data_IF_010421913476
#
_entry.id   IF_010421913476
#
_cell.length_a   1.000
_cell.length_b   1.000
_cell.length_c   1.000
_cell.angle_alpha   90.00
_cell.angle_beta   90.00
_cell.angle_gamma   90.00
#
_symmetry.space_group_name_H-M   'P 1'
#
loop_
_entity.id
_entity.type
_entity.pdbx_description
1 polymer ?
#
# COMPACT_ATOMS: atom_id res chain seq x y z
N UNK A 1 -11.50 -40.16 8.46
CA UNK A 1 -11.05 -38.63 9.87
C UNK A 1 -9.67 -38.21 9.57
N UNK A 2 -8.55 -38.94 8.93
CA UNK A 2 -7.57 -38.14 9.11
C UNK A 2 -7.64 -37.27 7.59
N UNK A 3 -7.83 -37.67 6.66
CA UNK A 3 -7.80 -37.06 5.54
C UNK A 3 -8.37 -35.74 5.86
N UNK A 4 -9.76 -35.96 6.35
CA UNK A 4 -9.95 -34.15 6.52
C UNK A 4 -9.43 -33.30 7.83
N UNK A 5 -8.40 -33.67 8.53
CA UNK A 5 -7.72 -33.98 9.54
C UNK A 5 -6.38 -33.34 9.01
N UNK A 6 -6.13 -33.49 7.76
CA UNK A 6 -4.82 -33.70 6.91
C UNK A 6 -5.02 -32.25 6.37
N UNK A 7 -6.75 -32.35 5.56
CA UNK A 7 -7.19 -31.33 4.62
C UNK A 7 -7.38 -29.91 5.57
N UNK A 8 -7.56 -29.77 6.78
CA UNK A 8 -7.88 -28.72 7.53
C UNK A 8 -6.35 -27.84 7.56
N UNK A 9 -5.07 -29.15 8.01
CA UNK A 9 -3.86 -28.96 8.86
C UNK A 9 -3.16 -28.35 7.45
N UNK A 10 -3.51 -28.47 6.73
CA UNK A 10 -2.89 -27.88 5.35
C UNK A 10 -3.84 -26.70 4.89
N UNK A 11 -4.64 -26.26 5.14
CA UNK A 11 -5.17 -25.04 4.71
C UNK A 11 -4.78 -23.95 6.06
N UNK A 12 -4.65 -24.45 6.90
CA UNK A 12 -4.12 -23.58 8.52
C UNK A 12 -2.47 -23.44 8.00
N UNK A 13 -1.35 -24.07 7.09
CA UNK A 13 -0.63 -24.04 7.02
C UNK A 13 -0.13 -23.09 5.94
N UNK A 14 -1.16 -22.97 4.56
CA UNK A 14 -1.30 -23.17 3.60
C UNK A 14 -1.33 -20.92 4.11
N UNK A 15 -2.60 -20.89 5.04
CA UNK A 15 -2.89 -19.46 5.34
C UNK A 15 -1.81 -19.14 6.49
N UNK A 16 -1.09 -19.37 7.25
CA UNK A 16 0.27 -19.21 7.82
C UNK A 16 1.38 -18.72 7.01
N UNK A 17 1.60 -19.41 5.54
CA UNK A 17 2.80 -19.09 4.80
C UNK A 17 2.47 -18.14 4.08
N UNK A 18 1.53 -17.95 3.61
CA UNK A 18 0.72 -16.48 2.77
C UNK A 18 1.30 -15.32 3.70
N UNK A 19 1.11 -15.11 4.74
CA UNK A 19 1.60 -14.15 5.81
C UNK A 19 3.12 -13.42 5.43
N UNK A 20 3.98 -13.80 5.46
CA UNK A 20 5.29 -13.50 5.08
C UNK A 20 5.36 -13.10 3.80
N UNK A 21 4.99 -13.79 2.79
CA UNK A 21 4.78 -13.30 1.15
C UNK A 21 4.05 -12.25 1.02
N UNK A 22 2.79 -11.52 1.79
CA UNK A 22 2.22 -10.41 1.87
C UNK A 22 2.91 -9.02 2.39
N UNK A 23 3.84 -9.68 3.56
CA UNK A 23 4.46 -8.82 4.47
C UNK A 23 5.82 -8.25 3.65
N UNK A 24 6.30 -8.92 2.61
CA UNK A 24 7.47 -8.85 1.81
C UNK A 24 6.69 -8.04 0.64
N UNK A 25 5.89 -8.02 0.08
CA UNK A 25 5.07 -7.04 -1.17
C UNK A 25 4.87 -5.54 -0.70
N UNK A 26 4.87 -6.03 0.51
CA UNK A 26 4.26 -4.85 0.82
C UNK A 26 5.41 -3.87 1.66
N UNK A 27 6.36 -4.01 1.45
CA UNK A 27 7.71 -3.72 2.27
C UNK A 27 8.48 -3.16 0.70
N UNK A 28 8.34 -3.86 0.01
CA UNK A 28 8.92 -3.34 -1.54
C UNK A 28 8.95 -1.81 -1.71
N UNK A 29 9.91 -0.89 -1.84
CA UNK A 29 9.54 0.26 -2.02
C UNK A 29 9.70 0.66 -3.69
N UNK A 30 8.59 1.42 -3.67
CA UNK A 30 8.35 1.96 -5.30
C UNK A 30 8.84 3.25 -5.71
N UNK A 31 10.20 3.34 -6.19
CA UNK A 31 10.90 4.66 -6.31
C UNK A 31 10.95 4.72 -7.83
N UNK A 32 9.62 6.03 -8.27
CA UNK A 32 9.41 6.03 -9.64
C UNK A 32 10.29 7.46 -9.46
N UNK A 33 10.67 8.27 -11.00
CA UNK A 33 11.31 9.61 -11.33
C UNK A 33 10.57 9.97 -12.21
N UNK A 34 9.38 11.23 -11.74
CA UNK A 34 8.76 11.87 -12.58
C UNK A 34 9.16 13.06 -13.56
N UNK A 35 9.17 13.28 -14.70
CA UNK A 35 9.80 14.21 -15.41
C UNK A 35 8.76 15.18 -15.96
N UNK A 36 7.70 14.79 -16.45
CA UNK A 36 6.46 15.44 -16.46
C UNK A 36 5.51 14.46 -16.38
N UNK A 37 4.41 15.00 -15.33
CA UNK A 37 2.57 14.31 -15.24
C UNK A 37 3.00 13.23 -15.10
N UNK A 38 3.54 11.95 -14.16
CA UNK A 38 3.32 10.60 -14.22
C UNK A 38 1.70 10.18 -13.62
N UNK A 39 0.96 9.14 -14.11
CA UNK A 39 0.36 8.71 -13.12
C UNK A 39 0.71 7.10 -12.67
N UNK A 40 1.17 7.10 -11.15
CA UNK A 40 1.53 6.09 -10.38
C UNK A 40 0.58 5.42 -10.07
N UNK A 41 0.22 4.51 -10.27
CA UNK A 41 -0.41 2.66 -9.76
C UNK A 41 -0.04 3.02 -8.04
N UNK A 42 -0.97 2.68 -6.85
CA UNK A 42 -0.08 2.59 -5.66
C UNK A 42 -1.17 1.88 -4.87
N UNK A 43 -0.37 0.60 -4.47
CA UNK A 43 -1.08 -0.76 -3.99
C UNK A 43 -2.15 -0.52 -3.37
N UNK A 44 -1.54 0.37 -1.66
CA UNK A 44 -2.39 0.73 -1.09
C UNK A 44 -2.48 2.18 -0.46
N UNK A 45 -3.59 2.26 0.18
CA UNK A 45 -3.46 3.76 1.35
C UNK A 45 -2.04 3.61 2.01
N UNK A 46 -1.60 4.65 1.75
CA UNK A 46 -0.05 5.25 2.65
C UNK A 46 1.01 6.77 2.70
N UNK A 47 1.94 6.58 2.84
CA UNK A 47 2.87 7.68 3.12
C UNK A 47 3.77 7.57 2.00
N UNK A 48 3.75 8.87 1.51
CA UNK A 48 4.70 8.91 0.26
C UNK A 48 5.84 9.74 0.39
N UNK A 49 6.80 9.97 -0.07
CA UNK A 49 7.70 10.94 0.16
C UNK A 49 8.16 11.24 -1.78
N UNK A 50 7.97 12.68 -1.26
CA UNK A 50 8.43 13.51 -2.79
C UNK A 50 9.56 14.19 -2.43
N UNK A 51 10.76 13.86 -3.25
CA UNK A 51 11.51 15.09 -3.33
C UNK A 51 12.58 15.08 -4.71
N UNK A 52 12.59 16.62 -5.05
CA UNK A 52 13.06 17.14 -6.15
C UNK A 52 14.30 18.15 -6.05
N UNK A 53 15.57 17.69 -6.67
CA UNK A 53 16.62 18.52 -6.66
C UNK A 53 16.40 19.68 -7.81
N UNK A 54 17.07 20.89 -7.12
CA UNK A 54 16.85 22.12 -8.23
C UNK A 54 17.82 23.01 -7.71
N UNK A 55 18.06 24.09 -8.69
CA UNK A 55 19.11 24.95 -8.39
C UNK A 55 18.76 25.96 -7.67
N UNK A 56 19.25 26.80 -6.65
CA UNK A 56 18.60 27.80 -5.87
C UNK A 56 18.35 28.84 -6.97
N UNK A 57 17.00 29.42 -6.76
CA UNK A 57 16.15 30.23 -7.39
C UNK A 57 15.46 29.86 -8.43
N UNK A 58 15.51 28.11 -8.60
CA UNK A 58 14.53 27.55 -9.27
C UNK A 58 13.05 27.18 -8.84
N UNK A 59 12.17 28.46 -9.40
CA UNK A 59 10.70 27.93 -8.80
C UNK A 59 9.69 26.91 -10.03
N UNK A 60 9.43 26.57 -9.19
CA UNK A 60 8.36 25.22 -9.79
C UNK A 60 7.22 24.44 -9.05
N UNK A 61 6.20 24.33 -9.33
CA UNK A 61 5.13 23.56 -8.61
C UNK A 61 5.08 22.31 -8.29
N UNK A 62 4.98 21.84 -7.93
CA UNK A 62 4.20 20.09 -7.20
C UNK A 62 3.12 20.06 -6.91
N UNK A 63 2.45 18.95 -8.01
CA UNK A 63 0.74 18.62 -7.88
C UNK A 63 1.16 17.56 -7.41
N UNK A 64 -0.03 16.83 -6.34
CA UNK A 64 -0.38 15.23 -6.59
C UNK A 64 -1.96 15.33 -6.58
N UNK A 65 -2.50 14.65 -7.13
CA UNK A 65 -3.69 14.26 -8.02
C UNK A 65 -4.62 13.44 -7.49
N UNK A 66 -5.61 13.66 -6.85
CA UNK A 66 -6.55 11.93 -7.03
C UNK A 66 -7.73 11.98 -7.66
N UNK A 67 -8.09 11.21 -8.68
CA UNK A 67 -8.66 11.12 -9.61
C UNK A 67 -9.89 10.53 -8.95
N UNK A 68 -10.03 9.71 -7.80
CA UNK A 68 -11.31 8.89 -7.29
C UNK A 68 -11.59 10.31 -6.55
N UNK A 69 -11.38 11.15 -5.72
CA UNK A 69 -11.92 11.89 -4.79
C UNK A 69 -11.93 13.35 -5.97
N UNK A 70 -11.26 13.62 -6.82
CA UNK A 70 -11.41 14.85 -7.94
C UNK A 70 -10.61 16.06 -7.16
N UNK A 71 -9.43 15.28 -6.27
CA UNK A 71 -9.13 17.05 -5.70
C UNK A 71 -7.48 16.75 -5.61
N UNK A 72 -6.82 17.87 -5.40
CA UNK A 72 -5.40 17.96 -5.55
C UNK A 72 -4.95 17.48 -4.09
N UNK A 73 -4.30 16.40 -3.19
CA UNK A 73 -4.03 15.96 -2.22
C UNK A 73 -2.86 16.89 -1.74
N UNK A 74 -1.93 16.97 -3.00
CA UNK A 74 -0.66 18.36 -2.52
C UNK A 74 -0.71 19.39 -3.76
N UNK A 75 -0.77 20.46 -3.40
CA UNK A 75 -0.01 21.61 -4.35
C UNK A 75 0.99 22.60 -3.95
N UNK A 76 2.19 22.89 -3.95
CA UNK A 76 2.98 23.89 -3.28
C UNK A 76 3.85 24.01 -4.49
N UNK A 77 4.02 26.20 -4.76
CA UNK A 77 4.90 26.49 -5.06
C UNK A 77 6.69 26.32 -4.18
N UNK A 78 7.30 25.83 -4.98
CA UNK A 78 8.51 25.26 -4.59
C UNK A 78 9.68 26.55 -4.62
N UNK A 79 10.96 26.90 -4.32
CA UNK A 79 12.28 27.42 -4.73
C UNK A 79 13.45 26.81 -4.08
N UNK A 80 13.72 26.36 -5.63
CA UNK A 80 15.31 25.18 -4.71
C UNK A 80 14.74 23.91 -4.58
N UNK A 81 15.78 23.12 -3.65
CA UNK A 81 15.46 21.77 -3.60
C UNK A 81 13.85 21.55 -2.67
N UNK A 82 13.46 20.57 -2.66
CA UNK A 82 12.12 20.03 -1.94
C UNK A 82 12.41 18.57 -1.16
N UNK A 83 11.46 18.68 -0.42
CA UNK A 83 11.04 17.14 0.24
C UNK A 83 9.54 17.82 1.51
N UNK A 84 8.87 16.62 0.62
CA UNK A 84 7.85 16.54 1.25
C UNK A 84 7.32 15.31 1.65
N UNK A 85 5.90 15.13 2.45
CA UNK A 85 5.54 14.00 2.62
C UNK A 85 4.31 14.51 2.31
N UNK A 86 3.29 13.00 1.47
CA UNK A 86 2.02 12.89 0.94
C UNK A 86 1.54 12.01 1.48
N UNK A 87 0.08 12.04 2.61
CA UNK A 87 -0.87 10.83 2.60
C UNK A 87 -1.76 10.80 1.34
N UNK A 88 -1.76 9.49 1.14
CA UNK A 88 -2.29 9.15 0.08
C UNK A 88 -3.48 7.45 0.70
N UNK A 89 -5.00 8.41 0.60
CA UNK A 89 -5.81 7.80 1.52
C UNK A 89 -6.33 6.55 1.11
N UNK A 90 -6.05 5.84 -0.45
CA UNK A 90 -6.79 4.70 -1.19
C UNK A 90 -5.82 4.43 -1.89
N UNK A 91 -5.87 2.84 -2.02
CA UNK A 91 -5.47 2.22 -3.49
C UNK A 91 -5.93 2.87 -4.67
N UNK A 92 -4.87 2.60 -5.34
CA UNK A 92 -5.45 3.66 -6.94
C UNK A 92 -4.38 4.25 -7.52
N UNK A 93 -4.93 4.81 -8.98
CA UNK A 93 -4.03 5.83 -9.42
C UNK A 93 -3.91 7.55 -9.12
N UNK A 94 -2.38 7.87 -8.85
CA UNK A 94 -2.35 9.16 -8.23
C UNK A 94 -1.44 9.79 -9.47
N UNK A 95 -2.07 11.18 -9.53
CA UNK A 95 -0.97 11.83 -10.92
C UNK A 95 0.14 12.54 -10.32
N UNK A 96 1.08 12.29 -10.17
CA UNK A 96 1.96 13.13 -9.74
C UNK A 96 2.81 14.18 -10.63
N UNK A 97 2.96 15.18 -10.60
CA UNK A 97 3.08 16.50 -11.36
C UNK A 97 4.27 17.24 -10.78
N UNK A 98 5.37 18.00 -11.77
CA UNK A 98 5.96 18.77 -11.48
C UNK A 98 5.78 20.06 -12.70
N UNK A 99 4.76 21.17 -12.23
CA UNK A 99 5.07 22.11 -13.34
C UNK A 99 6.46 23.01 -13.31
N UNK A 100 7.31 22.89 -14.14
CA UNK A 100 8.65 24.23 -14.21
C UNK A 100 8.82 24.28 -15.73
N UNK A 101 9.44 25.35 -15.92
CA UNK A 101 10.40 26.26 -16.78
C UNK A 101 11.29 25.76 -17.45
N UNK A 102 12.04 25.10 -16.07
CA UNK A 102 13.35 24.32 -16.29
C UNK A 102 13.30 23.08 -15.93
N UNK A 103 14.19 21.90 -16.57
CA UNK A 103 14.23 20.70 -15.90
C UNK A 103 14.16 20.49 -14.55
N UNK A 104 13.09 20.01 -13.98
CA UNK A 104 13.05 19.31 -12.84
C UNK A 104 12.66 18.01 -11.97
N UNK A 105 13.53 17.02 -11.77
CA UNK A 105 12.59 15.16 -11.67
C UNK A 105 12.82 15.48 -10.43
N UNK A 106 11.42 14.99 -9.87
CA UNK A 106 11.01 14.38 -8.86
C UNK A 106 10.98 12.71 -8.85
N UNK A 107 11.64 12.82 -7.62
CA UNK A 107 11.82 11.18 -7.12
C UNK A 107 10.47 10.64 -6.21
N UNK A 108 9.88 9.82 -6.45
CA UNK A 108 8.46 9.41 -5.60
C UNK A 108 8.76 8.40 -5.18
N UNK A 109 9.18 8.23 -3.71
CA UNK A 109 9.15 6.88 -2.95
C UNK A 109 7.89 6.38 -1.88
N UNK A 110 7.63 5.37 -1.93
CA UNK A 110 6.52 4.92 -0.68
C UNK A 110 7.06 4.58 0.67
N UNK A 111 7.49 5.41 1.62
CA UNK A 111 7.68 5.01 2.95
C UNK A 111 7.02 3.96 3.47
N UNK A 112 5.95 4.25 3.95
CA UNK A 112 4.79 3.34 4.61
C UNK A 112 3.37 3.32 3.94
N UNK A 113 2.97 2.13 4.18
CA UNK A 113 1.86 1.45 3.49
C UNK A 113 1.23 0.84 4.87
N UNK A 114 -0.02 1.36 4.40
CA UNK A 114 -2.04 1.43 5.31
C UNK A 114 -2.23 -0.36 4.53
N UNK A 115 -2.70 -1.46 5.48
CA UNK A 115 -3.29 -2.51 5.27
C UNK A 115 -5.00 -1.64 4.68
N UNK A 116 -4.95 -1.84 3.37
CA UNK A 116 -6.23 -1.47 3.13
C UNK A 116 -7.18 -1.47 3.70
N UNK A 117 -8.36 -1.32 3.81
CA UNK A 117 -9.76 -1.87 4.20
C UNK A 117 -10.01 -3.17 3.63
N UNK A 118 -9.90 -3.51 2.61
CA UNK A 118 -9.75 -4.79 2.00
C UNK A 118 -8.92 -6.00 2.44
N UNK A 119 -7.85 -5.66 2.16
CA UNK A 119 -6.76 -6.62 2.88
C UNK A 119 -7.20 -6.52 4.32
N UNK A 120 -7.50 -5.76 4.89
CA UNK A 120 -8.03 -6.10 6.69
C UNK A 120 -9.00 -6.75 6.87
N UNK A 121 -10.09 -6.56 5.92
CA UNK A 121 -11.38 -7.54 5.82
C UNK A 121 -11.03 -8.60 5.73
N UNK A 122 -10.27 -8.99 5.04
CA UNK A 122 -9.57 -10.19 4.08
C UNK A 122 -9.25 -11.22 5.29
N UNK A 123 -8.24 -10.55 6.08
CA UNK A 123 -7.57 -10.86 7.05
C UNK A 123 -7.89 -11.23 8.36
N UNK A 124 -9.45 -10.66 8.68
CA UNK A 124 -9.99 -11.22 9.30
C UNK A 124 -11.42 -11.34 9.46
N UNK A 125 -11.97 -11.79 7.96
CA UNK A 125 -12.46 -12.92 7.51
C UNK A 125 -11.85 -14.84 7.48
N UNK A 126 -10.55 -14.46 6.62
CA UNK A 126 -9.42 -15.77 6.58
C UNK A 126 -9.48 -16.08 8.16
N UNK A 127 -9.12 -15.33 9.37
CA UNK A 127 -8.68 -15.74 10.31
C UNK A 127 -9.94 -16.21 10.99
N UNK A 128 -10.83 -15.65 11.02
CA UNK A 128 -12.62 -15.80 12.03
C UNK A 128 -13.01 -17.16 11.23
N UNK A 129 -13.24 -17.31 10.02
CA UNK A 129 -13.34 -18.65 10.00
C UNK A 129 -12.84 -19.86 10.64
N UNK A 130 -10.70 -19.39 9.95
CA UNK A 130 -9.93 -20.43 10.65
C UNK A 130 -10.10 -20.64 11.72
N UNK A 131 -10.64 -19.99 12.88
CA UNK A 131 -10.76 -20.13 14.52
C UNK A 131 -12.00 -20.61 14.71
N UNK A 132 -13.45 -20.20 13.70
CA UNK A 132 -14.45 -21.25 13.82
C UNK A 132 -14.54 -22.72 13.29
N UNK A 133 -13.56 -23.10 12.36
CA UNK A 133 -13.46 -24.06 11.92
C UNK A 133 -12.45 -25.03 12.80
N UNK A 134 -11.76 -24.32 13.56
CA UNK A 134 -10.77 -24.88 14.84
C UNK A 134 -10.91 -25.64 15.84
N UNK A 135 -12.57 -24.70 16.00
CA UNK A 135 -13.50 -24.30 17.52
C UNK A 135 -14.58 -25.78 17.48
N UNK A 136 -14.93 -25.48 15.91
CA UNK A 136 -16.06 -26.63 15.61
C UNK A 136 -15.49 -28.40 15.52
N UNK A 137 -13.92 -28.42 15.11
CA UNK A 137 -13.20 -29.69 15.43
C UNK A 137 -13.12 -29.68 16.74
N UNK A 138 -12.67 -29.10 17.51
CA UNK A 138 -12.26 -29.38 18.99
C UNK A 138 -13.78 -29.76 19.72
N UNK A 139 -14.66 -29.01 19.60
CA UNK A 139 -16.56 -28.91 19.96
C UNK A 139 -16.50 -30.92 19.92
N UNK A 140 -16.66 -31.22 18.29
CA UNK A 140 -16.92 -32.42 17.86
C UNK A 140 -15.93 -33.71 18.68
N UNK A 141 -14.72 -33.23 18.81
CA UNK A 141 -14.12 -33.96 19.36
C UNK A 141 -13.98 -34.65 20.91
N UNK A 142 -14.20 -33.30 21.78
CA UNK A 142 -14.70 -32.82 23.13
C UNK A 142 -16.10 -34.27 23.15
N UNK A 143 -16.66 -34.07 22.15
CA UNK A 143 -18.57 -34.68 22.51
C UNK A 143 -18.10 -36.16 22.06
N UNK A 144 -16.69 -36.78 21.95
CA UNK A 144 -16.51 -38.23 21.47
C UNK A 144 -15.75 -39.19 22.75
N UNK A 145 -15.77 -38.40 23.51
CA UNK A 145 -15.38 -39.16 25.01
C UNK A 145 -16.93 -39.14 25.81
#
# INVERSE_FOLDING_TARGET
MRLLKAVLLSIVIMTVLVFPIEKNALTQPISEVVLMGQGIIVPSSGMVMLSSSADEGTEYAVRVFDPESGRAVLERNVTGSFRGRVFLEHSGPYYFSVQTMTPVTMAVRVITRYPSVTVLNIRYSLGGVSALLLAAVLLVEGRRR
#
